data_IF_065750877788
#
_entry.id   IF_065750877788
#
_cell.length_a   1.000
_cell.length_b   1.000
_cell.length_c   1.000
_cell.angle_alpha   90.00
_cell.angle_beta   90.00
_cell.angle_gamma   90.00
#
_symmetry.space_group_name_H-M   'P 1'
#
loop_
_entity.id
_entity.type
_entity.pdbx_description
1 polymer ?
#
# COMPACT_ATOMS: atom_id res chain seq x y z
N UNK A 1 24.91 10.31 1.98
CA UNK A 1 25.06 9.29 1.17
C UNK A 1 24.74 7.68 1.52
N UNK A 2 25.18 7.49 2.66
CA UNK A 2 24.83 6.07 2.92
C UNK A 2 23.43 6.00 4.01
N UNK A 3 22.50 6.69 4.32
CA UNK A 3 21.08 7.14 4.78
C UNK A 3 20.48 6.90 3.27
N UNK A 4 20.69 7.24 2.28
CA UNK A 4 19.74 7.21 1.13
C UNK A 4 19.94 6.05 -0.07
N UNK A 5 20.98 5.60 0.31
CA UNK A 5 21.40 4.31 -0.07
C UNK A 5 20.33 3.00 0.42
N UNK A 6 19.93 3.22 1.91
CA UNK A 6 19.62 2.71 2.62
C UNK A 6 18.03 2.93 2.54
N UNK A 7 17.35 3.79 2.29
CA UNK A 7 15.86 4.16 1.73
C UNK A 7 15.90 3.78 0.47
N UNK A 8 16.98 4.24 -0.58
CA UNK A 8 16.59 3.53 -1.93
C UNK A 8 16.15 1.73 -2.03
N UNK A 9 17.68 1.58 -1.27
CA UNK A 9 17.36 -0.60 -1.12
C UNK A 9 15.73 -0.30 -0.47
N UNK A 10 15.46 0.43 1.21
CA UNK A 10 13.98 0.00 1.52
C UNK A 10 12.97 0.18 0.93
N UNK A 11 13.14 0.83 -0.21
CA UNK A 11 12.14 1.53 -1.42
C UNK A 11 11.79 0.60 -1.93
N UNK A 12 12.91 -0.19 -2.49
CA UNK A 12 12.89 -1.47 -3.15
C UNK A 12 11.72 -2.52 -3.11
N UNK A 13 12.48 -3.01 -1.69
CA UNK A 13 11.60 -4.26 -0.63
C UNK A 13 10.22 -3.86 -0.74
N UNK A 14 10.11 -2.36 -0.25
CA UNK A 14 8.43 -1.40 -0.37
C UNK A 14 7.53 -2.09 -1.41
N UNK A 15 8.32 -1.85 -2.83
CA UNK A 15 8.16 -1.73 -4.26
C UNK A 15 7.47 -3.47 -4.66
N UNK A 16 8.45 -4.25 -3.87
CA UNK A 16 8.65 -5.87 -3.93
C UNK A 16 7.18 -6.22 -3.33
N UNK A 17 7.19 -5.95 -2.53
CA UNK A 17 6.17 -6.02 -1.55
C UNK A 17 4.58 -5.75 -1.67
N UNK A 18 4.08 -4.42 -2.53
CA UNK A 18 2.83 -3.62 -3.08
C UNK A 18 3.25 -4.76 -4.45
N UNK A 19 3.99 -5.43 -5.37
CA UNK A 19 3.86 -6.10 -6.36
C UNK A 19 3.13 -7.62 -6.12
N UNK A 20 4.00 -7.91 -5.05
CA UNK A 20 3.53 -9.53 -4.68
C UNK A 20 1.82 -9.36 -3.95
N UNK A 21 2.12 -8.20 -2.88
CA UNK A 21 0.29 -8.41 -2.43
C UNK A 21 -0.58 -7.69 -3.61
N UNK A 22 -0.36 -7.64 -4.29
CA UNK A 22 -1.33 -7.60 -5.31
C UNK A 22 -1.83 -8.49 -5.78
N UNK A 23 -0.39 -9.02 -6.48
CA UNK A 23 -0.40 -10.56 -7.04
C UNK A 23 -1.24 -11.94 -6.13
N UNK A 24 -1.31 -11.23 -4.99
CA UNK A 24 -1.67 -12.28 -3.70
C UNK A 24 -3.35 -11.86 -3.53
N UNK A 25 -3.69 -10.57 -3.40
CA UNK A 25 -5.24 -10.36 -3.24
C UNK A 25 -6.04 -11.17 -4.69
N UNK A 26 -5.53 -10.02 -5.76
CA UNK A 26 -6.08 -10.74 -7.24
C UNK A 26 -6.28 -11.67 -7.46
N UNK A 27 -5.47 -12.40 -6.83
CA UNK A 27 -5.57 -14.79 -7.02
C UNK A 27 -6.66 -14.54 -6.26
N UNK A 28 -6.54 -14.17 -4.57
CA UNK A 28 -7.74 -14.64 -3.69
C UNK A 28 -8.84 -14.00 -4.40
N UNK A 29 -9.34 -13.02 -4.72
CA UNK A 29 -10.34 -12.59 -5.42
C UNK A 29 -11.21 -13.57 -6.39
N UNK A 30 -10.30 -13.92 -7.51
CA UNK A 30 -10.43 -14.89 -8.37
C UNK A 30 -11.05 -16.27 -7.28
N UNK A 31 -10.14 -16.80 -6.59
CA UNK A 31 -10.91 -18.44 -5.76
C UNK A 31 -11.91 -18.21 -4.95
N UNK A 32 -12.58 -16.58 -4.27
CA UNK A 32 -13.49 -16.11 -3.79
C UNK A 32 -14.95 -16.74 -4.11
N UNK A 33 -15.69 -17.45 -3.80
CA UNK A 33 -17.13 -17.76 -4.17
C UNK A 33 -17.74 -16.62 -3.78
N UNK A 34 -18.01 -16.26 -2.69
CA UNK A 34 -18.82 -14.88 -1.71
C UNK A 34 -18.50 -13.46 -2.20
N UNK A 35 -19.32 -12.97 -2.53
CA UNK A 35 -19.70 -11.67 -3.28
C UNK A 35 -18.73 -10.56 -2.45
N UNK A 36 -18.76 -10.71 -1.21
CA UNK A 36 -18.82 -9.40 -0.48
C UNK A 36 -17.07 -9.79 0.35
N UNK A 37 -16.79 -10.67 0.14
CA UNK A 37 -15.47 -11.32 0.30
C UNK A 37 -14.70 -11.07 -0.93
N UNK A 38 -14.88 -11.40 -2.02
CA UNK A 38 -14.21 -11.24 -3.13
C UNK A 38 -14.16 -9.56 -3.54
N UNK A 39 -14.91 -9.12 -3.09
CA UNK A 39 -15.18 -7.67 -3.39
C UNK A 39 -14.11 -6.71 -2.28
N UNK A 40 -14.15 -7.02 -1.36
CA UNK A 40 -12.90 -6.85 -0.29
C UNK A 40 -11.74 -7.18 -0.83
N UNK A 41 -11.20 -8.27 -1.06
CA UNK A 41 -9.85 -8.78 -1.87
C UNK A 41 -9.46 -7.80 -3.24
N UNK A 42 -10.83 -7.47 -4.01
CA UNK A 42 -10.64 -6.72 -5.04
C UNK A 42 -9.90 -5.31 -4.78
N UNK A 43 -10.73 -4.45 -3.80
CA UNK A 43 -10.46 -3.51 -3.05
C UNK A 43 -8.90 -3.36 -2.95
N UNK A 44 -8.54 -4.61 -1.73
CA UNK A 44 -7.15 -4.70 -1.22
C UNK A 44 -6.16 -4.65 -2.94
N UNK A 45 -6.49 -5.42 -3.69
CA UNK A 45 -5.69 -5.18 -4.65
C UNK A 45 -5.48 -3.94 -5.51
N UNK A 46 -6.93 -3.19 -5.80
CA UNK A 46 -6.34 -2.09 -6.49
C UNK A 46 -5.80 -1.06 -5.57
N UNK A 47 -5.84 -1.05 -4.09
CA UNK A 47 -5.10 0.07 -3.17
C UNK A 47 -3.68 -0.44 -3.13
N UNK A 48 -3.26 -1.92 -3.13
CA UNK A 48 -1.39 -1.97 -3.94
C UNK A 48 -0.79 -1.44 -5.25
N UNK A 49 -1.83 -1.27 -5.92
CA UNK A 49 -1.45 -0.94 -7.85
C UNK A 49 -1.36 0.57 -7.39
N UNK A 50 -2.16 0.92 -5.95
CA UNK A 50 -1.58 3.10 -5.87
C UNK A 50 -0.75 3.05 -5.06
N UNK A 51 -0.30 2.52 -4.25
CA UNK A 51 0.86 2.19 -3.16
C UNK A 51 2.05 1.70 -4.69
N UNK A 52 1.84 1.00 -4.96
CA UNK A 52 2.96 0.75 -5.61
C UNK A 52 3.61 1.96 -7.03
N UNK A 53 2.44 2.80 -7.14
CA UNK A 53 2.56 3.84 -8.18
C UNK A 53 3.40 5.44 -7.24
N UNK A 54 2.69 5.21 -6.08
CA UNK A 54 3.21 6.18 -5.32
C UNK A 54 4.70 6.20 -4.83
N UNK A 55 4.63 4.68 -4.56
CA UNK A 55 6.42 4.57 -4.32
C UNK A 55 7.45 4.60 -4.99
N UNK A 56 7.16 4.17 -5.98
CA UNK A 56 7.73 4.11 -7.78
C UNK A 56 7.96 6.02 -7.48
N UNK A 57 7.15 7.01 -7.56
CA UNK A 57 7.44 8.15 -7.45
C UNK A 57 8.22 8.82 -6.43
N UNK A 58 7.80 8.32 -5.55
CA UNK A 58 8.66 8.64 -4.13
C UNK A 58 10.08 8.40 -4.68
N UNK A 59 10.41 7.12 -5.10
CA UNK A 59 11.76 6.58 -5.48
C UNK A 59 12.36 7.04 -6.42
N UNK A 60 11.44 7.58 -7.83
CA UNK A 60 12.04 8.77 -9.08
C UNK A 60 12.41 9.70 -8.25
N UNK A 61 11.88 10.90 -7.38
CA UNK A 61 11.85 11.88 -6.82
C UNK A 61 13.20 12.31 -6.18
N UNK A 62 13.72 10.82 -5.29
CA UNK A 62 14.89 10.56 -4.23
C UNK A 62 15.95 10.03 -4.92
N UNK A 63 15.58 9.47 -6.35
CA UNK A 63 17.16 9.05 -7.21
C UNK A 63 17.43 10.33 -8.21
N UNK A 64 16.48 11.32 -8.28
CA UNK A 64 17.00 12.34 -9.35
C UNK A 64 17.43 13.51 -8.34
N UNK A 65 16.37 13.94 -7.63
CA UNK A 65 16.54 15.32 -6.34
C UNK A 65 17.10 15.13 -5.62
N UNK A 66 17.25 14.01 -4.86
CA UNK A 66 17.66 13.43 -3.43
C UNK A 66 16.86 14.01 -2.14
N UNK A 67 15.40 14.04 -2.49
CA UNK A 67 14.43 14.80 -1.53
C UNK A 67 13.53 14.07 -1.70
N UNK A 68 12.37 13.92 -0.69
CA UNK A 68 11.36 13.25 -0.53
C UNK A 68 10.47 13.87 -1.10
N UNK A 69 9.02 12.94 -1.77
CA UNK A 69 8.23 13.56 -2.32
C UNK A 69 7.33 13.84 -1.04
N UNK A 70 6.77 15.15 -0.89
CA UNK A 70 5.72 15.36 -0.49
C UNK A 70 4.33 14.86 -0.68
N UNK A 71 3.64 14.05 0.17
CA UNK A 71 2.59 13.57 0.01
C UNK A 71 1.68 13.91 1.33
N UNK A 72 0.47 14.99 0.22
CA UNK A 72 -0.48 15.64 1.16
C UNK A 72 -1.63 14.76 1.80
N UNK A 73 -1.25 13.24 1.75
CA UNK A 73 -2.21 12.43 1.79
C UNK A 73 -3.41 11.97 1.22
N UNK A 74 -3.79 10.95 1.13
CA UNK A 74 -5.65 10.31 0.44
C UNK A 74 -6.03 10.74 0.91
N UNK A 75 -7.13 11.38 0.27
CA UNK A 75 -8.62 11.19 1.69
C UNK A 75 -9.27 10.27 1.14
N UNK A 76 -9.34 9.83 2.78
CA UNK A 76 -10.02 8.75 3.44
C UNK A 76 -11.25 8.84 3.08
N UNK A 77 -11.86 7.39 2.18
CA UNK A 77 -13.23 7.30 2.17
C UNK A 77 -14.44 7.42 3.37
N UNK A 78 -15.13 7.86 4.01
CA UNK A 78 -16.02 7.89 5.52
C UNK A 78 -15.94 6.24 5.52
N UNK A 79 -15.34 5.78 5.89
CA UNK A 79 -15.90 4.40 6.50
C UNK A 79 -16.84 4.19 7.92
N UNK A 80 -17.90 3.66 7.65
CA UNK A 80 -18.98 3.68 8.46
C UNK A 80 -18.39 2.30 9.75
N UNK A 81 -18.94 3.33 11.05
CA UNK A 81 -18.29 2.91 12.21
C UNK A 81 -16.43 3.32 12.95
N UNK A 82 -16.27 2.96 14.04
CA UNK A 82 -14.80 2.97 14.14
C UNK A 82 -13.81 2.14 13.51
N UNK A 83 -12.48 2.72 12.95
CA UNK A 83 -11.60 2.05 12.29
C UNK A 83 -11.34 0.94 13.17
N UNK A 84 -11.06 -0.53 11.85
CA UNK A 84 -10.78 -1.56 12.76
C UNK A 84 -9.81 -2.03 13.36
N UNK A 85 -8.66 -1.24 13.52
CA UNK A 85 -7.36 -0.80 14.30
C UNK A 85 -7.45 0.42 14.74
N UNK A 86 -8.59 0.31 15.52
CA UNK A 86 -8.73 1.63 17.03
C UNK A 86 -7.72 0.94 18.12
N UNK A 87 -6.99 1.56 19.02
CA UNK A 87 -6.46 1.16 19.96
C UNK A 87 -7.21 0.14 21.10
N UNK A 88 -8.62 0.89 21.05
CA UNK A 88 -9.74 0.17 22.19
C UNK A 88 -10.08 -1.57 21.72
N UNK A 89 -9.84 -1.46 19.99
CA UNK A 89 -9.97 -3.03 19.53
C UNK A 89 -8.77 -3.83 19.39
N UNK A 90 -7.74 -3.41 19.20
CA UNK A 90 -6.29 -4.16 19.48
C UNK A 90 -5.85 -4.33 20.49
N UNK A 91 -6.36 -4.01 21.80
CA UNK A 91 -5.64 -4.36 23.11
C UNK A 91 -6.73 -5.23 23.88
N UNK A 92 -8.16 -6.16 23.09
CA UNK A 92 -9.33 -6.58 23.58
C UNK A 92 -8.33 -8.08 23.51
#
# INVERSE_FOLDING_TARGET
>A
MAEHDAALAALQVAIQTEIDGYSFYSKFAEQTEDPDARAMFERLAQDEAKHLELLRNVKATLEEDGEWLEYEGMPLPPVEGAPIFSRERVEQ
#
